data_IF_402117919646
#
_entry.id   IF_402117919646
#
_cell.length_a   1.000
_cell.length_b   1.000
_cell.length_c   1.000
_cell.angle_alpha   90.00
_cell.angle_beta   90.00
_cell.angle_gamma   90.00
#
_symmetry.space_group_name_H-M   'P 1'
#
loop_
_entity.id
_entity.type
_entity.pdbx_description
1 polymer ?
#
# COMPACT_ATOMS: atom_id res chain seq x y z
N UNK A 1 18.05 7.18 -27.82
CA UNK A 1 17.87 5.66 -26.97
C UNK A 1 16.69 6.06 -26.48
N UNK A 2 15.60 5.76 -27.17
CA UNK A 2 14.32 5.51 -26.32
C UNK A 2 14.17 4.71 -25.46
N UNK A 3 13.97 5.09 -23.77
CA UNK A 3 13.28 4.38 -22.80
C UNK A 3 11.87 3.82 -23.41
N UNK A 4 11.39 2.53 -23.50
CA UNK A 4 10.65 2.38 -23.53
C UNK A 4 10.32 1.81 -21.80
N UNK A 5 9.08 3.08 -21.60
CA UNK A 5 8.37 2.78 -20.01
C UNK A 5 7.73 1.95 -20.04
N UNK A 6 7.88 0.69 -19.29
CA UNK A 6 6.63 -0.17 -19.17
C UNK A 6 5.55 0.21 -19.35
N UNK A 7 4.19 0.02 -20.09
CA UNK A 7 3.12 0.88 -19.94
C UNK A 7 2.12 0.15 -18.73
N UNK A 8 2.66 1.49 -17.85
CA UNK A 8 0.64 1.45 -16.58
C UNK A 8 -0.16 0.99 -17.40
N UNK A 9 -1.19 -0.10 -16.75
CA UNK A 9 -2.66 -0.74 -17.20
C UNK A 9 -3.17 0.08 -17.15
N UNK A 10 -3.75 1.30 -18.46
CA UNK A 10 -4.67 2.37 -18.30
C UNK A 10 -6.15 2.09 -17.52
N UNK A 11 -6.27 0.51 -17.53
CA UNK A 11 -7.80 0.04 -16.56
C UNK A 11 -7.18 -0.40 -14.96
N UNK A 12 -6.00 -0.06 -14.47
CA UNK A 12 -5.66 -0.12 -13.44
C UNK A 12 -5.34 1.46 -12.84
N UNK A 13 -4.81 2.64 -13.60
CA UNK A 13 -5.21 4.02 -13.67
C UNK A 13 -6.42 4.34 -13.53
N UNK A 14 -7.16 3.97 -13.83
CA UNK A 14 -9.01 4.34 -13.82
C UNK A 14 -9.76 4.26 -12.11
N UNK A 15 -8.83 3.13 -11.63
CA UNK A 15 -9.16 2.74 -10.15
C UNK A 15 -8.86 3.49 -9.51
N UNK A 16 -8.48 4.58 -9.55
CA UNK A 16 -7.54 5.60 -8.53
C UNK A 16 -7.80 7.17 -8.93
N UNK A 17 -8.65 7.17 -9.37
CA UNK A 17 -8.67 9.16 -9.68
C UNK A 17 -8.32 9.70 -7.94
N UNK A 18 -7.64 10.45 -7.77
CA UNK A 18 -7.42 11.10 -6.67
C UNK A 18 -8.80 11.22 -5.52
N UNK A 19 -8.10 11.33 -4.61
CA UNK A 19 -9.49 11.54 -3.58
C UNK A 19 -9.79 13.44 -3.81
N UNK A 20 -10.17 13.85 -4.26
CA UNK A 20 -10.70 15.51 -4.45
C UNK A 20 -10.95 15.75 -3.02
N UNK A 21 -10.19 16.21 -2.14
CA UNK A 21 -9.95 16.87 -0.93
C UNK A 21 -10.89 17.66 -0.19
N UNK A 22 -11.73 17.95 -0.99
CA UNK A 22 -12.97 18.70 -0.83
C UNK A 22 -14.05 17.47 0.01
N UNK A 23 -13.82 16.06 -0.17
CA UNK A 23 -15.19 15.09 0.33
C UNK A 23 -15.02 15.26 1.78
N UNK A 24 -15.80 15.71 2.20
CA UNK A 24 -16.63 15.43 3.37
C UNK A 24 -16.85 14.03 3.48
N UNK A 25 -16.55 13.43 4.79
CA UNK A 25 -16.79 11.95 5.24
C UNK A 25 -17.73 11.74 4.56
N UNK A 26 -18.95 11.96 4.37
CA UNK A 26 -19.75 11.66 3.34
C UNK A 26 -19.40 11.25 2.05
N UNK A 27 -18.53 11.84 1.57
CA UNK A 27 -18.18 11.61 0.09
C UNK A 27 -17.39 10.49 -0.06
N UNK A 28 -16.32 10.76 1.22
CA UNK A 28 -15.02 8.80 1.46
C UNK A 28 -16.12 7.50 1.67
N UNK A 29 -17.32 8.20 2.12
CA UNK A 29 -18.40 6.63 2.46
C UNK A 29 -18.99 6.25 1.10
N UNK A 30 -19.27 7.78 0.42
CA UNK A 30 -19.78 7.24 -0.90
C UNK A 30 -18.98 6.89 -2.35
N UNK A 31 -17.77 7.18 -1.99
CA UNK A 31 -16.43 6.63 -3.09
C UNK A 31 -16.39 5.15 -2.10
N UNK A 32 -16.62 4.43 -1.21
CA UNK A 32 -15.79 3.64 -0.97
C UNK A 32 -17.63 2.53 -1.50
N UNK A 33 -18.59 2.90 -1.13
CA UNK A 33 -19.61 2.65 -1.51
C UNK A 33 -19.38 1.60 -3.33
N UNK A 34 -18.73 2.68 -4.13
CA UNK A 34 -18.79 2.76 -5.35
C UNK A 34 -17.56 1.44 -5.74
N UNK A 35 -16.16 1.77 -5.03
CA UNK A 35 -15.25 0.91 -4.99
C UNK A 35 -15.07 -0.02 -4.66
N UNK A 36 -15.20 -0.08 -3.40
CA UNK A 36 -15.44 -1.60 -2.07
C UNK A 36 -16.43 -2.43 -2.56
N UNK A 37 -17.45 -1.72 -3.02
CA UNK A 37 -18.56 -3.09 -3.81
C UNK A 37 -18.16 -3.99 -4.65
N UNK A 38 -16.78 -3.30 -5.73
CA UNK A 38 -16.65 -4.08 -6.94
C UNK A 38 -15.58 -4.68 -7.07
N UNK A 39 -14.78 -4.57 -5.61
CA UNK A 39 -13.48 -5.03 -5.60
C UNK A 39 -13.65 -6.90 -4.94
N UNK A 40 -12.68 -7.36 -5.69
CA UNK A 40 -12.97 -8.45 -5.69
C UNK A 40 -11.11 -9.01 -4.86
N UNK A 41 -10.16 -8.40 -5.44
CA UNK A 41 -8.94 -8.56 -4.52
C UNK A 41 -8.57 -8.19 -3.86
N UNK A 42 -7.99 -8.86 -2.29
CA UNK A 42 -7.92 -7.98 -1.08
C UNK A 42 -6.39 -6.89 -1.38
N UNK A 43 -5.84 -7.26 -2.61
CA UNK A 43 -4.39 -6.00 -2.74
C UNK A 43 -5.46 -4.82 -3.06
N UNK A 44 -6.49 -4.60 -4.12
CA UNK A 44 -6.84 -3.25 -4.18
C UNK A 44 -7.57 -3.00 -3.48
N UNK A 45 -8.40 -3.92 -1.93
CA UNK A 45 -8.85 -2.92 -1.38
C UNK A 45 -7.75 -2.52 -0.22
N UNK A 46 -6.58 -2.92 -0.22
CA UNK A 46 -5.68 -2.13 0.37
C UNK A 46 -4.96 -1.15 -0.13
N UNK A 47 -4.74 -1.35 -1.78
CA UNK A 47 -4.36 -0.13 -2.24
C UNK A 47 -5.12 1.57 -2.27
N UNK A 48 -6.43 1.05 -2.40
CA UNK A 48 -7.65 2.08 -2.47
C UNK A 48 -7.36 2.68 -0.62
N UNK A 49 -7.37 1.91 0.04
CA UNK A 49 -7.50 2.49 1.22
C UNK A 49 -6.14 3.11 1.83
N UNK A 50 -5.14 2.96 1.21
CA UNK A 50 -3.60 3.77 1.45
C UNK A 50 -3.70 4.35 0.78
N UNK A 51 -4.41 4.68 -0.62
CA UNK A 51 -4.23 5.80 -1.71
C UNK A 51 -5.79 7.00 -0.46
N UNK A 52 -6.45 6.61 0.02
CA UNK A 52 -7.23 7.46 1.08
C UNK A 52 -6.76 7.74 1.92
N UNK A 53 -5.70 7.13 2.93
CA UNK A 53 -5.04 7.62 3.84
C UNK A 53 -3.80 8.75 3.12
N UNK A 54 -3.56 8.70 2.87
CA UNK A 54 -2.29 9.17 1.52
C UNK A 54 -2.67 10.34 1.19
N UNK A 55 -3.93 10.81 0.62
CA UNK A 55 -4.68 12.03 0.43
C UNK A 55 -5.41 12.75 1.56
N UNK A 56 -5.68 12.31 2.44
CA UNK A 56 -6.51 12.62 3.34
C UNK A 56 -5.08 13.03 4.26
N UNK A 57 -3.86 12.36 4.66
CA UNK A 57 -3.01 12.95 5.16
C UNK A 57 -1.61 14.24 4.38
N UNK A 58 -1.90 13.61 2.91
CA UNK A 58 -1.67 15.50 2.56
C UNK A 58 -2.71 16.62 3.13
N UNK A 59 -3.14 16.67 3.43
CA UNK A 59 -4.56 17.52 3.79
C UNK A 59 -4.88 17.83 5.33
N UNK A 60 -3.74 16.85 6.22
CA UNK A 60 -4.10 17.00 7.76
C UNK A 60 -2.63 17.67 8.15
N UNK A 61 -3.27 18.40 9.08
CA UNK A 61 -2.01 18.91 10.14
C UNK A 61 -0.75 18.42 10.69
N UNK A 62 -0.62 17.09 10.12
CA UNK A 62 0.11 16.26 10.62
C UNK A 62 -0.45 14.92 10.89
N UNK A 63 0.35 13.71 11.53
CA UNK A 63 -0.39 12.57 11.44
C UNK A 63 -1.19 12.24 12.73
N UNK A 64 -1.23 13.54 13.79
CA UNK A 64 -2.03 13.18 15.03
C UNK A 64 -3.01 13.80 14.74
N UNK A 65 -2.98 14.77 13.62
CA UNK A 65 -4.60 15.01 13.43
C UNK A 65 -5.42 14.14 12.43
N UNK A 66 -4.70 13.54 11.42
CA UNK A 66 -4.94 12.70 10.68
C UNK A 66 -5.40 11.56 11.44
N UNK A 67 -4.83 11.07 12.42
CA UNK A 67 -4.98 9.90 13.15
C UNK A 67 -6.83 10.11 13.99
N UNK A 68 -6.87 11.54 14.30
CA UNK A 68 -8.14 12.05 15.45
C UNK A 68 -9.11 12.27 14.74
N UNK A 69 -8.67 12.40 13.11
CA UNK A 69 -10.22 12.64 12.09
C UNK A 69 -10.86 11.58 11.64
N UNK A 70 -9.96 10.26 11.43
CA UNK A 70 -10.04 8.68 11.02
C UNK A 70 -10.61 8.41 12.39
N UNK A 71 -10.40 8.24 13.59
CA UNK A 71 -10.84 8.07 14.77
C UNK A 71 -12.32 8.44 15.17
N UNK A 72 -12.34 10.02 15.17
CA UNK A 72 -13.26 10.60 15.60
C UNK A 72 -14.27 11.08 14.66
N UNK A 73 -14.12 11.06 14.01
CA UNK A 73 -15.20 10.87 12.54
C UNK A 73 -15.60 9.80 11.60
N UNK A 74 -14.72 9.51 10.66
CA UNK A 74 -14.99 8.39 9.87
C UNK A 74 -15.27 6.91 10.09
N UNK A 75 -14.35 6.90 11.02
CA UNK A 75 -14.75 5.24 11.94
C UNK A 75 -16.04 4.72 12.02
N UNK A 76 -16.62 6.40 13.37
CA UNK A 76 -17.72 6.08 13.63
C UNK A 76 -18.98 6.22 12.84
N UNK A 77 -18.64 7.50 11.69
CA UNK A 77 -19.45 7.11 10.82
C UNK A 77 -20.02 6.36 10.20
N UNK A 78 -18.59 5.72 9.53
CA UNK A 78 -18.96 4.05 8.83
C UNK A 78 -19.61 3.11 9.90
N UNK A 79 -19.37 3.42 11.00
CA UNK A 79 -19.87 2.00 12.13
C UNK A 79 -21.62 2.59 11.96
N UNK A 80 -21.77 3.87 11.98
CA UNK A 80 -23.49 4.07 12.22
C UNK A 80 -23.98 3.69 10.92
N UNK A 81 -23.38 4.35 9.53
CA UNK A 81 -23.93 3.79 8.21
C UNK A 81 -24.64 1.99 8.42
N UNK A 82 -23.12 1.62 8.76
CA UNK A 82 -23.95 -0.06 9.13
C UNK A 82 -24.26 -0.79 7.76
N UNK A 83 -23.52 -0.47 6.42
CA UNK A 83 -23.84 -1.25 5.55
C UNK A 83 -22.70 -1.86 4.86
N UNK A 84 -22.88 -2.85 4.32
CA UNK A 84 -21.93 -3.55 3.56
C UNK A 84 -20.44 -3.11 2.72
N UNK A 85 -20.96 -2.01 2.31
CA UNK A 85 -19.55 -0.71 1.92
C UNK A 85 -19.15 -0.35 2.99
N UNK A 86 -19.51 -0.02 4.31
CA UNK A 86 -18.93 1.11 5.53
C UNK A 86 -18.24 0.05 6.14
N UNK A 87 -18.96 -1.58 6.19
CA UNK A 87 -17.88 -2.61 6.75
C UNK A 87 -16.73 -2.75 5.90
N UNK A 88 -16.82 -2.54 4.51
CA UNK A 88 -15.52 -3.10 4.09
C UNK A 88 -14.61 -2.19 3.85
N UNK A 89 -14.93 -0.98 4.20
CA UNK A 89 -13.99 0.19 4.75
C UNK A 89 -13.65 0.23 6.24
N UNK A 90 -14.07 0.12 7.04
CA UNK A 90 -13.67 -0.61 8.03
C UNK A 90 -12.53 -1.77 8.18
N UNK A 91 -12.71 -2.72 7.77
CA UNK A 91 -11.47 -3.75 7.20
C UNK A 91 -10.92 -3.32 7.06
N UNK A 92 -10.68 -2.59 5.64
CA UNK A 92 -9.30 -1.92 5.48
C UNK A 92 -8.48 -0.94 5.86
N UNK A 93 -9.20 0.00 6.72
CA UNK A 93 -8.64 0.70 7.77
C UNK A 93 -8.37 0.24 8.67
N UNK A 94 -9.06 -1.20 9.32
CA UNK A 94 -8.38 -2.35 10.13
C UNK A 94 -6.69 -2.59 9.85
N UNK A 95 -6.33 -3.03 8.11
CA UNK A 95 -5.11 -3.23 7.67
C UNK A 95 -4.14 -2.15 7.80
N UNK A 96 -4.66 -1.18 7.10
CA UNK A 96 -3.73 -0.03 6.45
C UNK A 96 -3.57 0.83 7.27
N UNK A 97 -4.40 1.58 8.09
CA UNK A 97 -4.61 2.51 9.04
C UNK A 97 -3.38 2.33 9.94
N UNK A 98 -3.33 3.66 10.74
CA UNK A 98 -2.35 3.56 11.76
C UNK A 98 -3.30 3.18 12.88
N UNK A 99 -1.92 2.90 13.92
CA UNK A 99 -2.43 1.67 14.89
C UNK A 99 -3.38 1.72 16.03
N UNK A 100 -3.85 3.46 16.26
CA UNK A 100 -5.26 3.82 17.07
C UNK A 100 -6.21 3.06 15.84
N UNK A 101 -6.06 3.71 14.77
CA UNK A 101 -7.37 3.48 13.75
C UNK A 101 -7.63 2.08 13.19
N UNK A 102 -6.88 1.35 13.16
CA UNK A 102 -6.27 0.06 13.02
C UNK A 102 -7.31 -0.65 14.33
N UNK A 103 -7.09 -0.11 15.54
CA UNK A 103 -7.89 -0.69 16.76
C UNK A 103 -9.34 -0.31 16.55
N UNK A 104 -9.48 0.95 16.63
CA UNK A 104 -10.58 1.67 16.23
C UNK A 104 -11.64 1.23 15.52
N UNK A 105 -11.02 1.06 13.87
CA UNK A 105 -11.87 0.18 12.54
C UNK A 105 -12.46 -1.39 13.22
N UNK A 106 -11.34 -2.09 13.65
CA UNK A 106 -11.25 -3.58 13.86
C UNK A 106 -12.83 -3.67 14.92
N UNK A 107 -12.83 -3.02 15.92
CA UNK A 107 -14.19 -3.30 16.86
C UNK A 107 -15.42 -2.55 16.39
N UNK A 108 -15.23 -1.47 15.65
CA UNK A 108 -16.30 -1.03 14.49
C UNK A 108 -17.03 -2.27 13.67
N UNK A 109 -16.08 -2.48 13.04
CA UNK A 109 -16.37 -3.72 11.85
C UNK A 109 -17.08 -5.08 12.66
N UNK A 110 -16.05 -5.40 13.86
CA UNK A 110 -16.70 -6.36 14.43
C UNK A 110 -18.47 -5.99 15.04
N UNK A 111 -18.67 -4.74 15.25
CA UNK A 111 -19.77 -4.26 16.02
C UNK A 111 -21.39 -4.31 14.63
N UNK A 112 -20.41 -4.00 13.50
CA UNK A 112 -21.69 -4.28 12.53
C UNK A 112 -21.58 -5.06 12.31
N UNK A 113 -20.88 -5.68 11.79
CA UNK A 113 -20.89 -7.23 11.71
C UNK A 113 -21.90 -8.19 12.92
N UNK A 114 -21.49 -7.51 13.88
CA UNK A 114 -22.90 -8.56 15.19
C UNK A 114 -23.95 -8.13 14.75
N UNK A 115 -24.76 -7.01 14.13
CA UNK A 115 -25.93 -6.58 13.54
C UNK A 115 -26.17 -7.18 12.55
N UNK A 116 -25.60 -7.80 11.81
CA UNK A 116 -26.12 -9.25 10.92
C UNK A 116 -25.47 -8.49 9.49
N UNK A 117 -24.80 -7.38 9.12
CA UNK A 117 -23.79 -6.89 8.50
C UNK A 117 -23.24 -8.04 7.31
N UNK A 118 -23.10 -8.74 6.15
CA UNK A 118 -22.15 -9.55 5.57
C UNK A 118 -21.04 -8.91 5.33
N UNK A 119 -19.81 -9.31 5.84
CA UNK A 119 -18.24 -9.13 5.44
C UNK A 119 -18.27 -9.39 3.84
N UNK A 120 -17.50 -8.49 3.18
CA UNK A 120 -17.00 -8.52 1.48
C UNK A 120 -15.76 -9.87 1.61
N UNK A 121 -16.48 -10.42 0.42
CA UNK A 121 -15.84 -11.83 -0.04
C UNK A 121 -14.27 -11.85 0.19
N UNK A 122 -13.32 -10.81 0.12
CA UNK A 122 -12.12 -11.05 0.68
C UNK A 122 -11.66 -10.18 2.15
N UNK A 123 -12.49 -10.64 3.32
CA UNK A 123 -12.16 -9.77 4.50
C UNK A 123 -11.67 -10.84 5.45
N UNK A 124 -11.38 -11.96 5.20
CA UNK A 124 -10.65 -12.95 5.38
C UNK A 124 -9.15 -12.60 5.33
N UNK A 125 -9.19 -12.94 4.10
CA UNK A 125 -7.64 -12.46 3.83
C UNK A 125 -7.05 -11.23 3.68
N UNK A 126 -7.70 -9.99 3.63
CA UNK A 126 -7.06 -9.11 3.67
C UNK A 126 -5.96 -8.51 4.85
N UNK A 127 -4.83 -8.07 4.66
CA UNK A 127 -3.95 -8.06 5.54
C UNK A 127 -2.79 -9.31 5.82
N UNK A 128 -3.26 -10.66 5.16
CA UNK A 128 -2.51 -10.97 5.47
C UNK A 128 -2.12 -12.66 4.46
N UNK A 129 -1.50 -11.56 3.41
CA UNK A 129 -0.75 -12.43 2.18
C UNK A 129 -0.10 -13.28 2.42
N UNK A 130 0.51 -14.10 1.58
CA UNK A 130 2.03 -15.16 2.16
C UNK A 130 2.85 -14.14 1.58
N UNK A 131 4.44 -14.21 1.96
CA UNK A 131 5.25 -13.74 1.75
C UNK A 131 6.03 -14.43 0.61
N UNK A 132 6.28 -13.78 -0.55
CA UNK A 132 7.16 -15.06 -1.36
C UNK A 132 8.48 -14.29 -1.47
N UNK A 133 9.28 -14.43 -2.75
CA UNK A 133 10.26 -14.18 -3.11
C UNK A 133 10.70 -12.63 -2.72
N UNK A 134 12.36 -12.17 -2.10
CA UNK A 134 12.34 -10.84 -2.07
C UNK A 134 13.49 -10.76 -2.96
N UNK A 135 13.94 -9.33 -3.53
CA UNK A 135 15.16 -9.39 -4.15
C UNK A 135 15.48 -7.49 -4.46
N UNK A 136 16.46 -7.14 -4.43
CA UNK A 136 16.83 -6.04 -4.87
C UNK A 136 17.67 -6.19 -6.46
N UNK A 137 17.73 -5.01 -6.67
CA UNK A 137 18.25 -4.44 -8.55
C UNK A 137 18.77 -2.83 -7.55
N UNK A 138 20.24 -2.83 -8.52
CA UNK A 138 20.96 -2.01 -7.60
C UNK A 138 21.87 -1.60 -8.48
N UNK A 139 22.16 -0.17 -8.60
CA UNK A 139 23.52 0.10 -9.19
C UNK A 139 24.41 -0.03 -8.68
N UNK A 140 26.19 -0.46 -9.16
CA UNK A 140 26.84 -0.90 -8.99
C UNK A 140 27.48 -0.34 -7.91
N UNK A 141 27.35 1.64 -7.87
CA UNK A 141 27.60 2.81 -7.48
C UNK A 141 27.09 3.11 -6.18
N UNK A 142 26.05 2.03 -5.84
CA UNK A 142 25.56 2.39 -4.73
C UNK A 142 24.16 3.41 -4.45
N UNK A 143 24.40 4.02 -5.63
CA UNK A 143 23.33 5.41 -5.85
C UNK A 143 21.94 5.01 -5.42
N UNK A 144 21.21 3.64 -6.18
CA UNK A 144 20.23 3.88 -5.99
C UNK A 144 19.66 2.23 -5.71
N UNK A 145 18.76 1.85 -5.28
CA UNK A 145 18.07 0.53 -5.57
C UNK A 145 16.86 0.38 -5.70
N UNK A 146 15.69 -0.69 -6.23
CA UNK A 146 14.59 -1.00 -6.99
C UNK A 146 15.05 -2.39 -5.50
N UNK A 147 14.27 -2.17 -4.61
CA UNK A 147 13.91 -3.25 -3.23
C UNK A 147 12.17 -3.90 -4.05
N UNK A 148 12.37 -5.22 -4.44
CA UNK A 148 10.91 -5.80 -4.57
C UNK A 148 10.51 -6.83 -3.76
N UNK A 149 9.46 -7.17 -3.63
CA UNK A 149 8.95 -7.61 -2.29
C UNK A 149 7.61 -8.66 -3.25
N UNK A 150 7.66 -9.77 -3.21
CA UNK A 150 6.49 -10.34 -3.70
C UNK A 150 5.10 -11.02 -2.35
N UNK A 151 4.04 -11.00 -2.78
CA UNK A 151 2.70 -11.43 -1.86
C UNK A 151 2.07 -12.21 -2.60
N UNK A 152 1.46 -13.23 -2.46
CA UNK A 152 -0.11 -13.43 -2.96
C UNK A 152 -1.04 -13.55 -1.65
N UNK A 153 -2.33 -13.20 -2.24
CA UNK A 153 -3.34 -13.92 -1.67
C UNK A 153 -3.91 -15.29 -2.51
N UNK A 154 -3.79 -16.27 -1.96
CA UNK A 154 -4.34 -17.75 -2.29
C UNK A 154 -3.44 -17.58 -3.88
N UNK A 155 -4.17 -17.77 -5.52
CA UNK A 155 -3.43 -17.81 -6.28
C UNK A 155 -2.86 -16.77 -7.01
N UNK A 156 -3.11 -15.39 -6.63
CA UNK A 156 -3.25 -14.00 -6.58
C UNK A 156 -1.71 -13.26 -6.39
N UNK A 157 -1.15 -13.45 -7.48
CA UNK A 157 0.55 -12.86 -7.11
C UNK A 157 0.55 -11.33 -7.45
N UNK A 158 1.43 -10.65 -6.47
CA UNK A 158 1.13 -8.75 -6.70
C UNK A 158 2.66 -8.58 -5.99
N UNK A 159 3.92 -8.24 -6.47
CA UNK A 159 5.04 -7.62 -5.84
C UNK A 159 4.88 -5.68 -5.50
N UNK A 160 5.53 -5.83 -4.67
CA UNK A 160 5.68 -4.24 -3.80
C UNK A 160 7.30 -3.45 -4.61
N UNK A 161 7.24 -2.80 -5.53
CA UNK A 161 8.38 -2.26 -6.01
C UNK A 161 8.79 -0.93 -5.00
N UNK A 162 10.09 -0.76 -4.39
CA UNK A 162 10.39 0.44 -3.85
C UNK A 162 11.68 1.03 -4.05
N UNK A 163 11.58 2.07 -5.01
CA UNK A 163 13.26 2.49 -5.05
C UNK A 163 13.50 3.74 -4.11
N UNK A 164 14.56 3.38 -3.69
CA UNK A 164 15.27 3.96 -2.76
C UNK A 164 16.64 4.75 -3.38
N UNK A 165 16.35 6.12 -3.13
CA UNK A 165 17.72 6.77 -3.29
C UNK A 165 18.77 6.88 -2.33
N UNK A 166 20.04 6.27 -2.25
CA UNK A 166 21.23 6.34 -1.14
C UNK A 166 21.82 7.80 -1.46
N UNK A 167 21.97 8.04 -2.48
CA UNK A 167 22.97 9.13 -3.17
C UNK A 167 22.19 10.83 -2.16
N UNK A 168 20.90 10.28 -1.62
CA UNK A 168 20.19 11.13 -1.64
C UNK A 168 19.55 11.01 0.15
N UNK A 169 20.53 10.43 0.56
CA UNK A 169 19.84 9.59 2.53
C UNK A 169 19.09 8.50 2.90
N UNK A 170 18.87 7.55 1.39
CA UNK A 170 18.21 6.45 1.67
C UNK A 170 16.64 6.36 1.96
N UNK A 171 16.13 7.62 1.47
CA UNK A 171 14.75 7.90 1.39
C UNK A 171 13.72 7.19 0.52
N UNK A 172 12.64 7.11 0.12
CA UNK A 172 12.29 6.46 -0.86
C UNK A 172 11.45 7.79 -1.77
N UNK A 173 12.51 7.30 -2.94
CA UNK A 173 12.17 8.57 -4.37
C UNK A 173 10.26 7.76 -5.00
N UNK A 174 10.25 6.66 -5.32
CA UNK A 174 8.97 6.09 -5.77
C UNK A 174 8.40 4.61 -5.17
N UNK A 175 7.24 4.36 -5.39
CA UNK A 175 6.72 3.10 -4.92
C UNK A 175 6.02 3.01 -5.61
N UNK A 176 5.65 1.57 -6.36
CA UNK A 176 4.73 0.96 -7.04
C UNK A 176 4.17 -0.45 -6.74
N UNK A 177 2.88 -1.06 -6.93
CA UNK A 177 2.63 -2.57 -7.09
C UNK A 177 2.52 -2.89 -8.63
N UNK A 178 3.44 -4.18 -8.58
CA UNK A 178 3.34 -4.66 -9.95
C UNK A 178 2.48 -6.22 -10.26
N UNK A 179 2.07 -6.72 -10.75
CA UNK A 179 1.30 -7.38 -10.88
C UNK A 179 1.89 -8.25 -12.65
N UNK A 180 2.58 -8.14 -12.93
CA UNK A 180 3.76 -8.89 -14.04
C UNK A 180 4.02 -10.23 -13.62
N UNK A 181 3.31 -11.34 -14.25
CA UNK A 181 3.54 -12.73 -14.41
C UNK A 181 5.47 -12.87 -14.56
N UNK A 182 6.42 -13.27 -14.02
CA UNK A 182 7.48 -13.31 -13.96
C UNK A 182 8.78 -12.12 -13.89
N UNK A 183 8.16 -10.87 -12.98
CA UNK A 183 8.82 -9.88 -13.40
C UNK A 183 9.80 -10.25 -12.49
N UNK A 184 10.71 -11.44 -11.35
CA UNK A 184 11.52 -11.77 -11.08
C UNK A 184 12.69 -12.18 -12.41
N UNK A 185 12.29 -13.06 -13.06
CA UNK A 185 13.17 -13.50 -14.24
C UNK A 185 13.56 -12.14 -15.37
N UNK A 186 12.17 -11.30 -15.43
CA UNK A 186 13.01 -9.86 -16.11
C UNK A 186 13.81 -8.83 -15.44
N UNK A 187 13.44 -8.84 -13.87
CA UNK A 187 14.44 -8.41 -13.53
C UNK A 187 16.24 -8.63 -13.50
N UNK A 188 16.02 -10.44 -13.41
CA UNK A 188 17.36 -10.46 -13.35
C UNK A 188 17.85 -10.93 -14.77
N UNK A 189 17.72 -11.29 -15.45
CA UNK A 189 17.79 -10.30 -16.89
C UNK A 189 18.19 -9.43 -17.33
N UNK A 190 17.33 -8.24 -17.20
CA UNK A 190 18.10 -7.06 -17.38
C UNK A 190 19.37 -7.03 -16.74
N UNK A 191 19.57 -7.31 -14.95
CA UNK A 191 20.39 -6.96 -14.63
C UNK A 191 21.83 -8.27 -15.24
N UNK A 192 21.54 -8.82 -15.70
CA UNK A 192 22.41 -9.77 -16.50
C UNK A 192 23.28 -9.24 -17.72
N UNK A 193 22.18 -8.44 -18.72
CA UNK A 193 22.04 -7.64 -19.90
C UNK A 193 22.90 -6.22 -19.62
N UNK A 194 23.33 -5.75 -18.34
CA UNK A 194 23.94 -4.34 -17.41
C UNK A 194 24.85 -4.72 -16.77
N UNK A 195 26.33 -4.45 -17.42
CA UNK A 195 27.46 -4.78 -16.25
C UNK A 195 27.49 -3.95 -14.61
N UNK A 196 26.67 -2.58 -15.02
CA UNK A 196 26.78 -1.65 -14.30
C UNK A 196 25.56 -2.03 -13.17
N UNK A 197 24.28 -3.06 -12.99
CA UNK A 197 23.74 -3.11 -11.97
C UNK A 197 23.95 -4.85 -11.62
N UNK A 198 23.28 -4.82 -10.44
CA UNK A 198 23.27 -6.59 -9.37
C UNK A 198 21.65 -6.76 -9.72
N UNK A 199 21.47 -7.72 -9.35
CA UNK A 199 20.66 -8.21 -8.88
C UNK A 199 20.59 -9.36 -7.50
N UNK A 200 20.23 -9.54 -6.52
CA UNK A 200 20.61 -10.75 -5.91
C UNK A 200 19.05 -10.50 -4.53
N UNK A 201 18.88 -11.99 -4.79
CA UNK A 201 17.93 -12.24 -3.43
C UNK A 201 18.07 -12.27 -2.52
N UNK A 202 17.15 -12.11 -1.79
CA UNK A 202 17.88 -11.00 -0.40
C UNK A 202 16.75 -12.16 0.54
N UNK A 203 16.62 -12.21 1.62
CA UNK A 203 15.74 -12.88 2.72
C UNK A 203 14.64 -11.86 3.12
N UNK A 204 13.32 -12.62 3.59
CA UNK A 204 12.29 -11.44 4.41
C UNK A 204 12.53 -10.71 5.27
N UNK A 205 14.04 -11.32 6.31
CA UNK A 205 14.16 -10.42 7.44
C UNK A 205 15.04 -9.45 6.59
N UNK A 206 16.02 -9.68 5.77
CA UNK A 206 16.69 -8.32 4.84
C UNK A 206 15.80 -7.53 4.65
N UNK A 207 14.60 -8.13 3.35
CA UNK A 207 14.16 -6.99 2.91
C UNK A 207 12.71 -5.89 3.99
N UNK A 208 12.67 -7.10 4.99
CA UNK A 208 12.07 -5.80 6.05
C UNK A 208 13.00 -4.46 6.79
N UNK A 209 14.26 -4.94 7.02
CA UNK A 209 15.34 -4.05 7.57
C UNK A 209 15.15 -3.25 6.57
N UNK A 210 15.98 -3.23 5.15
CA UNK A 210 15.93 -2.28 4.00
C UNK A 210 14.72 -1.65 4.07
N UNK A 211 13.80 -2.41 3.72
CA UNK A 211 12.27 -1.35 3.62
C UNK A 211 11.68 -0.45 4.97
N UNK A 212 12.22 -0.59 6.23
CA UNK A 212 12.39 0.31 7.61
C UNK A 212 13.28 0.89 7.30
N UNK A 213 14.35 1.11 6.80
CA UNK A 213 15.60 2.04 6.93
C UNK A 213 14.91 2.71 5.79
N UNK A 214 14.74 2.79 4.83
CA UNK A 214 13.89 3.86 3.52
C UNK A 214 12.67 4.34 4.08
N UNK A 215 11.60 3.77 4.91
CA UNK A 215 10.48 4.58 5.33
C UNK A 215 10.83 5.60 6.46
N UNK A 216 12.21 5.07 7.56
CA UNK A 216 12.46 5.67 8.59
C UNK A 216 13.37 7.19 7.57
N UNK A 217 14.62 7.01 6.52
CA UNK A 217 15.06 8.26 6.01
C UNK A 217 14.04 8.89 5.26
N UNK A 218 12.76 9.03 5.02
CA UNK A 218 11.64 9.20 4.71
C UNK A 218 11.50 9.36 3.10
N UNK A 219 10.84 10.02 2.39
CA UNK A 219 10.41 10.37 0.75
C UNK A 219 11.61 11.52 0.52
N UNK A 220 11.79 11.00 -0.80
CA UNK A 220 12.88 11.44 -1.55
C UNK A 220 12.81 12.18 -2.96
N UNK A 221 11.41 12.22 -3.17
CA UNK A 221 10.82 12.35 -4.81
C UNK A 221 11.83 13.16 -5.73
N UNK A 222 11.87 12.76 -6.68
CA UNK A 222 12.66 13.48 -7.25
C UNK A 222 11.53 14.76 -8.26
N UNK A 223 10.60 14.60 -9.02
CA UNK A 223 9.75 15.28 -8.94
C UNK A 223 8.44 15.55 -8.34
N UNK A 224 8.07 16.83 -7.98
CA UNK A 224 6.47 17.26 -7.05
C UNK A 224 5.72 16.22 -7.32
N UNK A 225 4.91 15.30 -8.52
CA UNK A 225 4.15 14.49 -8.95
C UNK A 225 4.31 13.01 -8.18
N UNK A 226 5.74 12.40 -7.76
CA UNK A 226 6.09 11.49 -7.41
C UNK A 226 6.28 11.42 -6.02
N UNK A 227 5.65 12.72 -5.57
CA UNK A 227 5.18 12.43 -3.63
C UNK A 227 3.90 12.31 -3.46
N UNK A 228 3.09 12.47 -4.74
CA UNK A 228 1.61 11.78 -4.54
C UNK A 228 1.51 10.28 -4.57
N UNK A 229 2.80 9.74 -5.71
CA UNK A 229 2.46 8.16 -5.60
C UNK A 229 3.16 7.58 -4.26
N UNK A 230 4.56 8.42 -3.85
CA UNK A 230 4.79 7.40 -2.58
C UNK A 230 3.73 7.84 -1.25
N UNK A 231 2.93 8.49 -1.44
CA UNK A 231 2.12 9.12 -0.18
C UNK A 231 1.11 8.05 -0.66
N UNK A 232 0.11 7.68 -1.85
CA UNK A 232 -0.85 6.72 -2.26
C UNK A 232 -0.35 5.52 -1.40
N UNK A 233 1.02 5.17 -1.49
CA UNK A 233 1.39 3.74 -1.21
C UNK A 233 2.18 3.77 0.29
N UNK A 234 2.14 4.48 1.09
CA UNK A 234 2.92 4.46 2.21
C UNK A 234 2.32 3.75 3.18
N UNK A 235 0.84 3.64 3.37
CA UNK A 235 0.26 2.82 4.24
C UNK A 235 0.31 1.29 3.95
N UNK A 236 0.12 1.54 2.69
CA UNK A 236 0.46 -0.01 2.39
C UNK A 236 1.87 -0.52 2.84
N UNK A 237 2.87 -0.30 2.28
CA UNK A 237 3.88 -0.21 2.98
C UNK A 237 4.76 -0.21 4.30
N UNK A 238 4.11 0.56 5.09
CA UNK A 238 3.61 -0.21 6.80
C UNK A 238 3.15 -1.36 6.92
N UNK A 239 2.08 -1.36 6.20
CA UNK A 239 1.34 -3.09 6.57
C UNK A 239 2.28 -3.75 5.75
N UNK A 240 2.99 -3.90 5.14
CA UNK A 240 4.20 -5.06 4.68
C UNK A 240 5.00 -5.37 5.28
N UNK A 241 5.81 -3.69 5.79
CA UNK A 241 6.76 -3.57 6.89
C UNK A 241 6.48 -4.94 8.05
N UNK A 242 5.15 -4.80 8.57
CA UNK A 242 4.86 -5.59 9.89
C UNK A 242 4.93 -6.92 9.72
N UNK A 243 4.45 -7.55 8.38
CA UNK A 243 4.21 -8.66 7.81
C UNK A 243 5.98 -9.09 7.97
N UNK A 244 6.91 -8.58 7.16
CA UNK A 244 8.21 -8.87 7.15
C UNK A 244 9.24 -9.21 8.30
N UNK A 245 8.74 -7.89 9.13
CA UNK A 245 9.76 -8.21 10.39
C UNK A 245 8.68 -8.63 11.63
N UNK A 246 7.47 -10.15 11.17
CA UNK A 246 7.05 -10.80 12.49
C UNK A 246 6.00 -9.97 13.16
N UNK A 247 5.51 -8.77 13.01
CA UNK A 247 5.10 -8.08 13.97
C UNK A 247 3.66 -8.06 13.31
N UNK A 248 2.91 -8.91 12.83
CA UNK A 248 1.93 -8.86 12.48
C UNK A 248 1.00 -9.64 13.59
N UNK A 249 -0.06 -8.79 14.00
CA UNK A 249 -0.71 -9.18 15.30
C UNK A 249 -1.83 -9.95 14.41
N UNK A 250 -1.32 -11.53 14.91
CA UNK A 250 -2.27 -12.85 14.99
C UNK A 250 -3.62 -12.69 15.93
#
# INVERSE_FOLDING_TARGET
>A
MSTDQPSSDPDVARLFAPVALEATFDGVLTEATEILGQVDDPVDAELWGSDLIGALGSSAAGPASLTGALTGSLVPAAEAASTSQSLALLRVLAVVGPPAVRAAAGQAADRVRAHGVADPPWAEAIGFPRVGDCWHYADVGGGQESLTMTFCYGERQHAICVLVDHARGGGIRDAWVARTPGLRAQTEQAAADDPLVVFEMIDTADAGRRLGRAISAGECPEQPDQVDDVAAHRALLLARLRLLTGHGDR
#
